data_IF_371678426289
#
_entry.id   IF_371678426289
#
_cell.length_a   1.000
_cell.length_b   1.000
_cell.length_c   1.000
_cell.angle_alpha   90.00
_cell.angle_beta   90.00
_cell.angle_gamma   90.00
#
_symmetry.space_group_name_H-M   'P 1'
#
loop_
_entity.id
_entity.type
_entity.pdbx_description
1 polymer ?
#
# COMPACT_ATOMS: atom_id res chain seq x y z
N UNK A 1 13.56 -17.59 -8.16
CA UNK A 1 13.34 -16.19 -8.03
C UNK A 1 12.31 -15.62 -8.21
N UNK A 2 11.39 -16.18 -9.82
CA UNK A 2 10.06 -15.63 -10.19
C UNK A 2 8.77 -15.99 -8.95
N UNK A 3 8.88 -16.85 -8.51
CA UNK A 3 7.96 -17.15 -7.11
C UNK A 3 8.06 -16.39 -6.20
N UNK A 4 9.49 -15.97 -5.76
CA UNK A 4 9.46 -14.32 -4.49
C UNK A 4 9.04 -13.03 -5.67
N UNK A 5 8.85 -13.24 -6.74
CA UNK A 5 8.15 -11.67 -7.06
C UNK A 5 6.87 -11.54 -6.78
N UNK A 6 5.99 -12.32 -6.49
CA UNK A 6 4.70 -12.63 -5.99
C UNK A 6 4.44 -12.55 -4.88
N UNK A 7 5.24 -12.75 -4.15
CA UNK A 7 5.16 -12.57 -2.02
C UNK A 7 3.49 -11.49 -2.00
N UNK A 8 3.81 -10.88 -2.84
CA UNK A 8 1.77 -9.65 -2.97
C UNK A 8 0.48 -10.48 -3.16
N UNK A 9 1.17 -11.54 -3.55
CA UNK A 9 -0.70 -12.44 -3.44
C UNK A 9 -0.57 -13.39 -2.94
N UNK A 10 0.35 -13.30 -1.84
CA UNK A 10 0.73 -14.20 -0.65
C UNK A 10 0.44 -13.94 0.75
N UNK A 11 1.73 -12.86 0.83
CA UNK A 11 0.84 -11.75 2.25
C UNK A 11 0.43 -10.99 2.09
N UNK A 12 -0.64 -10.59 2.78
CA UNK A 12 -1.55 -9.37 3.32
C UNK A 12 -2.75 -10.17 3.25
N UNK A 13 -3.62 -9.39 3.46
CA UNK A 13 -5.60 -9.92 3.70
C UNK A 13 -5.37 -9.99 2.13
N UNK A 14 -6.20 -11.50 2.06
CA UNK A 14 -6.25 -11.45 0.78
C UNK A 14 -7.92 -12.25 1.01
N UNK A 15 -9.13 -12.19 -0.34
CA UNK A 15 -10.25 -12.55 -0.36
C UNK A 15 -9.83 -14.25 -1.12
N UNK A 16 -10.49 -14.82 -0.13
CA UNK A 16 -10.38 -16.55 -0.94
C UNK A 16 -11.40 -17.00 -2.14
N UNK A 17 -11.10 -17.61 -2.57
CA UNK A 17 -12.50 -18.31 -3.80
C UNK A 17 -13.29 -18.53 -3.42
N UNK A 18 -13.15 -19.08 -2.08
CA UNK A 18 -15.10 -19.62 -1.57
C UNK A 18 -15.55 -17.76 -0.69
N UNK A 19 -14.94 -16.98 -0.49
CA UNK A 19 -15.26 -15.81 0.09
C UNK A 19 -14.93 -15.58 1.20
N UNK A 20 -14.21 -16.33 1.70
CA UNK A 20 -13.34 -15.85 3.09
C UNK A 20 -11.89 -15.25 3.01
N UNK A 21 -11.30 -15.24 4.55
CA UNK A 21 -10.34 -13.99 4.21
C UNK A 21 -9.13 -14.98 4.73
N UNK A 22 -8.34 -14.58 4.21
CA UNK A 22 -6.81 -15.54 4.28
C UNK A 22 -5.71 -13.88 5.30
N UNK A 23 -4.80 -13.68 5.43
CA UNK A 23 -4.48 -13.13 5.97
C UNK A 23 -2.70 -13.67 6.73
N UNK A 24 -1.68 -13.14 6.05
CA UNK A 24 -1.00 -13.53 6.20
C UNK A 24 0.36 -13.07 6.40
N UNK A 25 1.35 -13.05 7.45
CA UNK A 25 2.79 -11.94 7.59
C UNK A 25 3.96 -12.79 7.70
N UNK A 26 5.15 -12.37 7.58
CA UNK A 26 6.37 -12.79 7.63
C UNK A 26 6.91 -12.15 9.07
N UNK A 27 6.88 -12.57 9.97
CA UNK A 27 7.27 -12.00 11.65
C UNK A 27 8.15 -13.43 12.23
N UNK A 28 9.55 -13.04 11.83
CA UNK A 28 10.31 -14.67 12.75
C UNK A 28 10.40 -14.31 13.80
N UNK A 29 10.18 -12.94 14.71
CA UNK A 29 10.64 -13.30 16.30
C UNK A 29 9.04 -12.91 16.90
N UNK A 30 8.07 -12.95 16.23
CA UNK A 30 6.87 -12.96 16.96
C UNK A 30 6.26 -13.99 17.62
N UNK A 31 5.68 -14.28 19.09
CA UNK A 31 5.40 -15.08 19.90
C UNK A 31 3.43 -15.33 19.66
N UNK A 32 3.24 -14.30 19.15
CA UNK A 32 1.50 -13.89 19.06
C UNK A 32 1.06 -12.58 18.41
N UNK A 33 0.05 -13.31 17.16
CA UNK A 33 -0.53 -12.07 16.24
C UNK A 33 -1.65 -12.36 16.57
N UNK A 34 -2.39 -10.97 16.90
CA UNK A 34 -3.72 -10.92 16.92
C UNK A 34 -4.51 -9.81 15.57
N UNK A 35 -5.03 -10.16 14.70
CA UNK A 35 -5.99 -8.94 13.77
C UNK A 35 -6.77 -7.98 15.10
N UNK A 36 -6.67 -6.46 14.76
CA UNK A 36 -7.65 -5.52 15.42
C UNK A 36 -8.60 -4.65 14.79
N UNK A 37 -9.44 -4.18 15.04
CA UNK A 37 -10.42 -3.64 13.89
C UNK A 37 -11.55 -3.19 14.09
N UNK A 38 -12.07 -2.99 13.65
CA UNK A 38 -13.54 -2.18 13.66
C UNK A 38 -14.79 -3.43 13.71
N UNK A 39 -13.96 -4.47 12.93
CA UNK A 39 -14.90 -5.91 13.21
C UNK A 39 -14.45 -6.75 14.38
N UNK A 40 -13.95 -6.19 15.53
CA UNK A 40 -13.81 -6.68 16.63
C UNK A 40 -13.60 -5.86 17.63
N UNK A 41 -13.91 -4.46 17.27
CA UNK A 41 -13.95 -3.63 18.38
C UNK A 41 -12.65 -3.03 18.93
N UNK A 42 -11.91 -3.28 17.92
CA UNK A 42 -9.94 -3.21 18.53
C UNK A 42 -9.78 -3.73 19.62
N UNK A 43 -10.60 -5.12 19.61
CA UNK A 43 -10.14 -5.72 21.08
C UNK A 43 -9.53 -7.16 20.20
N UNK A 44 -8.54 -7.79 21.01
CA UNK A 44 -8.34 -8.85 20.58
C UNK A 44 -9.32 -10.15 21.26
N UNK A 45 -9.09 -11.16 20.46
CA UNK A 45 -9.71 -12.47 19.94
C UNK A 45 -9.49 -13.62 19.74
N UNK A 46 -9.42 -14.71 20.28
CA UNK A 46 -9.08 -16.17 19.67
C UNK A 46 -9.84 -16.27 18.13
N UNK A 47 -10.40 -15.73 17.69
CA UNK A 47 -11.12 -15.77 16.34
C UNK A 47 -10.20 -15.19 15.65
N UNK A 48 -9.28 -13.86 15.95
CA UNK A 48 -8.53 -13.37 15.18
C UNK A 48 -7.29 -13.55 15.46
N UNK A 49 -7.15 -14.74 16.00
CA UNK A 49 -5.53 -15.15 16.54
C UNK A 49 -5.09 -15.61 14.97
N UNK A 50 -3.63 -15.31 14.43
CA UNK A 50 -3.29 -16.19 13.80
C UNK A 50 -2.41 -17.19 14.30
N UNK A 51 -1.94 -17.86 13.36
CA UNK A 51 -1.19 -18.90 13.83
C UNK A 51 0.13 -19.27 12.84
N UNK A 52 1.32 -19.45 13.98
CA UNK A 52 2.25 -19.91 12.93
C UNK A 52 2.46 -20.79 12.73
N UNK A 53 2.77 -20.95 11.00
CA UNK A 53 2.84 -22.08 9.69
C UNK A 53 4.19 -23.26 9.90
N UNK A 54 3.74 -24.22 10.57
CA UNK A 54 5.21 -24.88 10.97
C UNK A 54 5.87 -25.30 9.97
N UNK A 55 7.17 -25.08 10.79
CA UNK A 55 8.35 -24.87 9.85
C UNK A 55 9.05 -23.87 9.06
N UNK A 56 8.08 -23.00 9.06
CA UNK A 56 8.08 -21.76 8.44
C UNK A 56 8.32 -20.65 9.33
N UNK A 57 8.80 -18.89 9.32
CA UNK A 57 8.42 -17.82 9.96
C UNK A 57 7.43 -17.04 9.38
N UNK A 58 6.55 -17.96 9.13
CA UNK A 58 4.96 -16.63 8.46
C UNK A 58 3.92 -17.21 9.49
N UNK A 59 3.42 -16.42 9.74
CA UNK A 59 1.83 -16.18 10.26
C UNK A 59 0.13 -16.45 9.15
N UNK A 60 -0.50 -17.29 9.33
CA UNK A 60 -1.63 -17.40 8.66
C UNK A 60 -2.85 -17.29 9.73
N UNK A 61 -4.04 -16.41 9.07
CA UNK A 61 -5.20 -16.40 9.69
C UNK A 61 -6.18 -16.52 8.65
N UNK A 62 -7.11 -17.40 8.61
CA UNK A 62 -8.38 -17.90 8.00
C UNK A 62 -9.53 -17.38 8.38
N UNK A 63 -10.82 -16.43 8.13
CA UNK A 63 -11.64 -16.05 8.44
C UNK A 63 -12.56 -16.08 7.38
N UNK A 64 -14.00 -16.81 7.80
CA UNK A 64 -15.48 -16.94 7.14
C UNK A 64 -15.45 -15.51 6.04
N UNK A 65 -16.26 -15.25 5.36
CA UNK A 65 -16.50 -13.84 4.80
C UNK A 65 -17.27 -13.11 5.54
N UNK A 66 -18.02 -13.34 6.55
CA UNK A 66 -18.69 -12.31 7.08
C UNK A 66 -17.71 -11.71 8.42
N UNK A 67 -16.78 -11.98 8.68
CA UNK A 67 -15.36 -11.66 9.27
C UNK A 67 -15.18 -10.11 9.26
N UNK A 68 -15.27 -9.75 7.85
CA UNK A 68 -14.53 -8.47 7.82
C UNK A 68 -15.89 -7.97 6.61
N UNK A 69 -15.27 -6.76 6.23
CA UNK A 69 -16.56 -5.97 5.24
C UNK A 69 -15.14 -4.86 4.61
N UNK A 70 -15.68 -4.60 3.55
CA UNK A 70 -15.05 -3.34 2.60
C UNK A 70 -14.58 -2.29 3.44
N UNK A 71 -13.57 -1.80 3.57
CA UNK A 71 -13.55 -0.48 4.33
C UNK A 71 -13.42 -0.19 5.77
N UNK A 72 -13.60 -1.45 6.38
CA UNK A 72 -12.95 -1.81 7.65
C UNK A 72 -11.20 -1.46 7.93
N UNK A 73 -11.09 -0.97 9.15
CA UNK A 73 -9.89 -0.38 9.62
C UNK A 73 -9.34 -1.65 10.62
N UNK A 74 -8.30 -1.74 10.07
CA UNK A 74 -7.08 -2.66 11.04
C UNK A 74 -6.03 -2.40 11.16
N UNK A 75 -5.30 -3.21 12.24
CA UNK A 75 -3.94 -3.11 12.66
C UNK A 75 -3.51 -4.69 13.03
N UNK A 76 -2.57 -5.08 13.30
CA UNK A 76 -1.88 -6.22 13.72
C UNK A 76 -1.25 -5.65 15.35
N UNK A 77 -1.53 -6.74 15.89
CA UNK A 77 -1.25 -6.24 17.81
C UNK A 77 -0.44 -7.46 17.82
N UNK A 78 1.28 -7.27 17.72
CA UNK A 78 2.30 -8.32 17.45
C UNK A 78 3.20 -8.32 19.10
N UNK A 79 3.21 -9.75 19.31
CA UNK A 79 3.66 -9.96 20.43
C UNK A 79 5.24 -10.51 20.32
N UNK A 80 6.18 -10.26 20.49
CA UNK A 80 7.38 -11.11 20.88
C UNK A 80 8.10 -11.12 22.48
N UNK A 81 9.45 -11.67 22.72
CA UNK A 81 9.31 -12.05 23.66
C UNK A 81 10.27 -10.49 24.22
N UNK A 82 9.06 -10.11 25.66
CA UNK A 82 9.84 -8.39 26.22
C UNK A 82 9.22 -7.69 25.94
N UNK A 83 7.97 -7.77 24.73
CA UNK A 83 7.35 -6.66 24.40
C UNK A 83 5.95 -6.75 23.18
N UNK A 84 5.27 -6.04 22.73
CA UNK A 84 4.46 -6.24 22.26
C UNK A 84 3.96 -4.68 21.38
N UNK A 85 3.22 -4.47 20.58
CA UNK A 85 2.75 -3.70 20.15
C UNK A 85 1.97 -3.46 18.61
N UNK A 86 0.79 -2.07 18.67
CA UNK A 86 0.41 -2.28 17.50
C UNK A 86 0.92 -1.87 16.37
N UNK A 87 0.75 -2.45 14.69
CA UNK A 87 1.71 -2.60 13.55
C UNK A 87 0.86 -2.62 12.40
N UNK A 88 1.11 -1.76 11.09
CA UNK A 88 0.49 -1.60 10.10
C UNK A 88 0.96 -3.21 9.74
N UNK A 89 0.09 -4.03 8.55
CA UNK A 89 0.96 -5.41 7.95
C UNK A 89 1.95 -4.85 7.44
N UNK A 90 2.71 -5.06 6.56
CA UNK A 90 3.66 -5.07 5.96
C UNK A 90 3.74 -5.06 4.55
N UNK A 91 2.60 -5.96 4.41
CA UNK A 91 2.01 -6.05 2.87
C UNK A 91 0.26 -5.52 2.60
N UNK A 92 0.16 -4.80 3.70
CA UNK A 92 -1.15 -4.27 3.63
C UNK A 92 -1.21 -3.51 2.22
N UNK A 93 -2.26 -3.62 1.48
CA UNK A 93 -2.27 -3.05 -0.11
C UNK A 93 -3.39 -1.62 0.21
N UNK A 94 -3.73 -1.41 1.01
CA UNK A 94 -4.55 0.06 1.46
C UNK A 94 -4.18 0.38 2.97
N UNK A 95 -3.69 1.61 3.10
CA UNK A 95 -3.39 2.26 4.40
C UNK A 95 -3.98 3.23 4.35
N UNK A 96 -4.96 4.27 5.32
CA UNK A 96 -5.66 5.33 5.43
C UNK A 96 -5.24 5.85 6.47
N UNK A 97 -5.38 7.54 6.63
CA UNK A 97 -4.73 7.92 7.57
C UNK A 97 -6.80 8.88 8.71
N UNK A 98 -6.03 8.79 9.57
CA UNK A 98 -7.73 9.47 10.45
C UNK A 98 -7.31 10.90 10.20
N UNK A 99 -8.51 11.40 9.98
CA UNK A 99 -8.41 13.14 9.78
C UNK A 99 -8.34 14.11 10.82
N UNK A 100 -8.53 12.83 11.75
CA UNK A 100 -8.47 13.93 13.56
C UNK A 100 -7.62 13.77 14.08
N UNK A 101 -7.03 12.55 14.34
CA UNK A 101 -6.11 12.07 15.43
C UNK A 101 -4.51 11.58 14.50
N UNK A 102 -4.67 11.60 13.05
CA UNK A 102 -3.24 11.01 12.23
C UNK A 102 -2.76 10.11 12.25
N UNK A 103 -3.62 9.26 12.89
CA UNK A 103 -3.27 7.68 12.89
C UNK A 103 -3.87 6.69 11.59
N UNK A 104 -2.59 6.20 11.80
CA UNK A 104 -2.31 5.59 10.28
C UNK A 104 -3.10 3.85 10.80
N UNK A 105 -3.60 3.20 9.81
CA UNK A 105 -4.70 2.02 10.01
C UNK A 105 -4.24 1.41 8.57
N UNK A 106 -4.50 0.39 8.41
CA UNK A 106 -4.45 -0.52 7.00
C UNK A 106 -6.10 -0.44 6.91
N UNK A 107 -6.38 -0.97 5.51
CA UNK A 107 -8.31 -0.68 5.82
C UNK A 107 -8.33 -2.21 4.58
N UNK A 108 -9.22 -2.74 4.80
CA UNK A 108 -9.95 -3.86 4.13
C UNK A 108 -10.72 -3.26 3.06
N UNK A 109 -9.75 -3.79 1.77
CA UNK A 109 -10.29 -2.82 0.39
C UNK A 109 -10.62 -4.39 -0.17
N UNK A 110 -11.64 -4.51 -0.32
CA UNK A 110 -12.65 -5.52 -1.10
C UNK A 110 -14.00 -4.60 -2.41
N UNK A 111 -12.73 -4.40 -3.42
CA UNK A 111 -13.32 -3.77 -4.42
C UNK A 111 -13.55 -4.25 -5.77
N UNK A 112 -14.55 -4.70 -6.28
CA UNK A 112 -14.87 -5.08 -7.62
C UNK A 112 -13.42 -4.56 -8.61
N UNK A 113 -12.60 -6.08 -9.38
CA UNK A 113 -11.72 -5.85 -10.03
C UNK A 113 -11.89 -4.71 -10.83
N UNK A 114 -10.81 -4.01 -11.02
CA UNK A 114 -11.06 -2.80 -11.89
C UNK A 114 -11.16 -2.81 -13.76
N UNK A 115 -11.89 -2.60 -14.15
CA UNK A 115 -12.59 -2.91 -15.94
C UNK A 115 -11.99 -1.74 -16.91
N UNK A 116 -10.82 -2.15 -16.84
CA UNK A 116 -9.46 -1.78 -17.61
C UNK A 116 -10.24 -1.29 -19.42
N UNK A 117 -10.57 -0.46 -19.91
CA UNK A 117 -11.20 0.56 -21.37
C UNK A 117 -10.15 0.19 -21.84
N UNK A 118 -8.54 0.53 -21.29
CA UNK A 118 -7.51 0.34 -22.69
C UNK A 118 -7.14 -0.99 -22.57
N UNK A 119 -7.74 -1.95 -22.70
CA UNK A 119 -6.73 -3.73 -22.49
C UNK A 119 -5.76 -3.85 -22.60
N UNK A 120 -5.05 -3.15 -24.26
CA UNK A 120 -3.82 -3.81 -24.37
C UNK A 120 -3.26 -2.10 -24.60
N UNK A 121 -2.01 -2.02 -23.99
CA UNK A 121 -1.28 -1.10 -24.22
C UNK A 121 0.12 -1.29 -24.66
N UNK A 122 0.59 -0.70 -25.82
CA UNK A 122 1.95 -0.72 -25.75
C UNK A 122 3.19 0.49 -26.22
N UNK A 123 3.87 0.64 -25.20
CA UNK A 123 4.49 2.23 -25.00
C UNK A 123 4.77 2.21 -26.50
N UNK A 124 4.71 3.67 -26.85
CA UNK A 124 5.70 4.30 -27.91
C UNK A 124 6.93 3.76 -27.92
N UNK A 125 7.80 3.21 -28.81
CA UNK A 125 8.77 2.70 -28.76
C UNK A 125 10.18 4.30 -29.28
N UNK A 126 9.40 5.41 -29.38
CA UNK A 126 10.08 6.77 -30.12
C UNK A 126 10.68 7.51 -28.80
N UNK A 127 11.65 8.15 -29.24
CA UNK A 127 12.25 9.00 -28.32
C UNK A 127 10.99 9.70 -27.10
N UNK A 128 11.32 9.39 -25.44
CA UNK A 128 10.29 9.27 -24.64
C UNK A 128 10.45 11.18 -24.41
N UNK A 129 9.10 11.56 -24.23
CA UNK A 129 9.36 12.69 -23.74
C UNK A 129 8.82 12.66 -22.41
N UNK A 130 9.19 12.88 -21.61
CA UNK A 130 8.89 12.30 -20.13
C UNK A 130 8.45 13.54 -19.25
N UNK A 131 7.16 13.74 -18.31
CA UNK A 131 6.95 14.73 -18.21
C UNK A 131 6.74 14.29 -16.48
N UNK A 132 7.46 14.38 -15.75
CA UNK A 132 7.49 14.15 -14.01
C UNK A 132 6.91 15.20 -13.44
N UNK A 133 6.00 14.48 -12.36
CA UNK A 133 4.76 15.25 -11.88
C UNK A 133 4.79 14.20 -10.43
N UNK A 134 4.37 15.51 -9.39
CA UNK A 134 3.75 14.99 -8.24
C UNK A 134 2.23 15.15 -7.91
N UNK A 135 1.60 14.64 -8.44
CA UNK A 135 -0.18 13.90 -7.98
C UNK A 135 -0.39 15.32 -7.08
N UNK A 136 -0.27 15.52 -5.67
CA UNK A 136 -0.73 16.05 -4.97
C UNK A 136 -0.66 17.74 -5.07
N UNK A 137 0.51 18.04 -5.64
CA UNK A 137 0.96 19.64 -5.89
C UNK A 137 0.76 20.16 -7.46
N UNK A 138 0.45 18.89 -8.40
CA UNK A 138 0.14 19.51 -10.04
C UNK A 138 -0.95 20.25 -10.30
N UNK A 139 -1.31 21.22 -9.15
CA UNK A 139 -2.70 22.09 -9.46
C UNK A 139 -2.57 23.25 -8.94
N UNK A 140 -2.96 24.36 -8.88
CA UNK A 140 -3.68 26.12 -8.65
C UNK A 140 -4.02 26.20 -6.98
N UNK A 141 -4.64 24.94 -6.82
CA UNK A 141 -5.34 25.61 -5.52
C UNK A 141 -4.74 25.15 -4.46
N UNK A 142 -4.88 25.72 -2.98
CA UNK A 142 -4.04 25.76 -1.84
C UNK A 142 -4.67 24.62 -1.48
N UNK A 143 -4.56 23.07 -1.90
CA UNK A 143 -4.46 21.73 -1.71
C UNK A 143 -4.14 20.79 -1.94
N UNK A 144 -4.11 19.60 -1.06
CA UNK A 144 -3.59 18.73 -1.96
C UNK A 144 -4.44 18.00 -3.16
N UNK A 145 -3.69 18.38 -4.44
CA UNK A 145 -4.47 17.26 -5.51
C UNK A 145 -4.89 15.85 -5.53
N UNK A 146 -5.50 16.13 -6.20
CA UNK A 146 -6.25 13.59 -6.27
C UNK A 146 -5.44 13.45 -7.79
N UNK A 147 -6.10 11.86 -7.68
CA UNK A 147 -5.35 11.33 -8.94
C UNK A 147 -6.97 11.52 -9.92
N UNK A 148 -7.79 11.67 -9.96
CA UNK A 148 -9.11 12.16 -10.34
C UNK A 148 -8.80 13.62 -10.58
N UNK A 149 -8.51 14.84 -9.74
CA UNK A 149 -8.38 15.99 -10.73
C UNK A 149 -6.72 16.13 -11.43
N UNK A 150 -5.73 15.03 -10.80
CA UNK A 150 -5.09 15.18 -12.21
C UNK A 150 -5.20 15.03 -13.46
N UNK A 151 -6.00 14.04 -13.31
CA UNK A 151 -6.87 12.93 -14.40
C UNK A 151 -7.35 13.86 -15.47
N UNK A 152 -8.29 14.63 -14.76
CA UNK A 152 -9.63 15.62 -15.39
C UNK A 152 -8.58 17.17 -16.05
N UNK A 153 -7.83 17.84 -14.70
CA UNK A 153 -7.18 19.02 -14.80
C UNK A 153 -5.99 19.66 -15.61
N UNK A 154 -4.66 18.20 -15.49
CA UNK A 154 -3.35 18.01 -15.93
C UNK A 154 -2.80 17.15 -16.74
N UNK A 155 -3.80 16.34 -16.95
CA UNK A 155 -3.06 15.18 -18.22
C UNK A 155 -3.85 15.53 -19.14
N UNK A 156 -5.07 16.39 -19.52
CA UNK A 156 -5.38 17.32 -20.73
C UNK A 156 -4.43 18.05 -21.47
N UNK A 157 -3.55 18.87 -20.79
CA UNK A 157 -2.74 19.80 -20.76
C UNK A 157 -1.42 19.30 -21.38
N UNK A 158 -0.95 17.55 -19.99
CA UNK A 158 0.66 16.98 -20.98
C UNK A 158 0.04 16.26 -22.03
N UNK A 159 -0.93 16.00 -22.67
CA UNK A 159 -1.05 15.48 -23.72
C UNK A 159 -1.19 16.62 -24.86
N UNK A 160 -1.81 17.88 -25.06
CA UNK A 160 -2.08 19.18 -25.35
C UNK A 160 -0.66 19.25 -25.87
N UNK A 161 0.48 19.40 -24.98
CA UNK A 161 2.12 19.55 -25.06
C UNK A 161 3.07 18.64 -25.49
N UNK A 162 2.39 17.20 -25.80
CA UNK A 162 3.32 16.34 -26.74
C UNK A 162 3.72 15.44 -25.92
N UNK A 163 3.69 15.54 -24.80
CA UNK A 163 4.31 14.51 -24.06
C UNK A 163 3.91 12.70 -24.32
N UNK A 164 4.81 11.84 -24.38
CA UNK A 164 4.21 10.67 -24.13
C UNK A 164 4.56 10.34 -23.33
N UNK A 165 4.79 9.83 -22.04
CA UNK A 165 4.89 9.75 -20.70
C UNK A 165 5.00 10.55 -19.89
N UNK A 166 4.39 10.10 -18.85
CA UNK A 166 4.53 10.59 -17.49
C UNK A 166 5.07 9.35 -16.64
N UNK A 167 6.16 10.11 -15.60
CA UNK A 167 6.94 9.81 -14.59
C UNK A 167 6.21 10.32 -13.42
N UNK A 168 5.21 9.29 -12.66
CA UNK A 168 4.85 9.85 -11.23
C UNK A 168 5.77 9.85 -10.11
N UNK A 169 6.09 10.60 -9.49
CA UNK A 169 7.13 10.89 -7.90
C UNK A 169 6.48 10.00 -7.18
N UNK A 170 6.91 9.50 -6.28
CA UNK A 170 7.15 8.43 -5.35
C UNK A 170 5.32 8.53 -4.50
N UNK A 171 4.68 7.43 -5.11
CA UNK A 171 3.17 7.46 -4.62
C UNK A 171 2.91 6.20 -3.80
N UNK A 172 3.94 5.44 -3.40
CA UNK A 172 3.71 4.37 -2.25
C UNK A 172 3.28 5.50 -0.57
N UNK A 173 2.63 4.47 0.21
CA UNK A 173 2.02 5.20 1.31
C UNK A 173 3.35 5.86 2.24
N UNK A 174 3.06 6.94 2.89
CA UNK A 174 4.38 7.79 3.42
C UNK A 174 3.44 8.56 4.36
N UNK A 175 3.91 8.48 5.78
CA UNK A 175 3.42 9.77 6.62
C UNK A 175 3.30 10.76 6.65
N UNK A 176 4.62 11.14 5.77
CA UNK A 176 5.15 12.77 5.97
C UNK A 176 4.64 13.36 4.77
N UNK A 177 3.48 14.06 4.31
CA UNK A 177 3.46 14.41 2.95
C UNK A 177 4.89 15.56 2.58
N UNK A 178 5.59 16.20 3.00
CA UNK A 178 7.15 16.72 2.61
C UNK A 178 7.84 16.13 2.38
N UNK A 179 7.85 14.55 2.35
CA UNK A 179 8.47 13.83 1.41
C UNK A 179 8.55 13.56 0.40
N UNK A 180 7.18 14.07 -0.27
CA UNK A 180 7.16 13.73 -1.56
C UNK A 180 6.66 12.70 -1.83
N UNK A 181 6.83 11.23 -0.92
CA UNK A 181 6.62 9.70 -0.95
C UNK A 181 7.87 9.23 -0.84
N UNK A 182 9.04 9.65 -0.94
CA UNK A 182 10.47 9.56 -0.73
C UNK A 182 10.37 8.81 0.82
N UNK A 183 9.88 8.88 1.93
CA UNK A 183 9.64 8.19 3.34
C UNK A 183 8.39 7.60 2.84
N UNK A 184 9.07 6.01 2.69
CA UNK A 184 7.68 4.97 2.39
C UNK A 184 7.66 4.01 3.65
N UNK A 185 6.34 4.37 4.37
CA UNK A 185 6.08 3.58 5.04
C UNK A 185 5.50 1.76 4.83
N UNK A 186 4.47 2.10 3.44
CA UNK A 186 3.77 1.00 2.96
C UNK A 186 3.70 0.51 1.69
N UNK A 187 4.94 -0.40 1.78
CA UNK A 187 5.56 -0.58 0.14
C UNK A 187 4.42 -1.13 -0.76
N UNK A 188 3.38 -1.66 -1.11
CA UNK A 188 1.93 -2.35 -1.17
C UNK A 188 0.75 -1.82 -1.05
N UNK A 189 0.92 -0.34 -1.01
CA UNK A 189 -0.33 0.66 -0.66
C UNK A 189 0.16 1.86 -1.53
N UNK A 190 -0.67 2.45 -2.65
CA UNK A 190 -0.76 3.57 -2.94
C UNK A 190 -1.30 4.87 -2.15
N UNK A 191 -0.89 5.99 -1.87
CA UNK A 191 -1.00 7.16 -0.91
C UNK A 191 -2.27 7.37 -1.10
N UNK A 192 -3.28 6.90 0.07
CA UNK A 192 -4.10 6.98 0.53
C UNK A 192 -4.71 8.82 0.38
N UNK A 193 -3.74 9.96 0.47
CA UNK A 193 -4.15 10.89 0.54
C UNK A 193 -3.81 11.92 -0.89
N UNK A 194 -4.25 11.05 -2.06
CA UNK A 194 -4.23 11.43 -3.09
C UNK A 194 -5.56 10.46 -3.82
N UNK A 195 -6.23 9.95 -3.12
CA UNK A 195 -7.16 9.09 -3.58
C UNK A 195 -7.55 7.66 -3.30
N UNK A 196 -8.22 6.92 -4.11
CA UNK A 196 -8.36 5.11 -4.04
C UNK A 196 -7.79 5.09 -5.50
N UNK A 197 -7.68 3.91 -4.59
CA UNK A 197 -6.69 2.69 -5.50
C UNK A 197 -7.31 2.74 -7.26
N UNK A 198 -8.91 2.83 -7.64
CA UNK A 198 -9.71 2.58 -8.25
C UNK A 198 -9.61 4.53 -9.39
N UNK A 199 -9.25 5.04 -8.51
CA UNK A 199 -8.84 6.58 -8.99
C UNK A 199 -7.62 6.37 -9.71
N UNK A 200 -6.06 5.97 -9.11
CA UNK A 200 -5.16 5.76 -9.56
C UNK A 200 -5.06 4.65 -10.79
N UNK A 201 -5.79 4.04 -10.84
CA UNK A 201 -5.97 3.00 -12.12
C UNK A 201 -6.78 3.49 -13.19
N UNK A 202 -8.09 4.83 -12.82
CA UNK A 202 -8.60 5.18 -14.24
C UNK A 202 -7.77 6.47 -14.65
N UNK A 203 -7.15 6.77 -13.77
CA UNK A 203 -5.82 7.52 -14.40
C UNK A 203 -5.28 7.11 -15.23
N UNK A 204 -4.30 5.80 -14.72
CA UNK A 204 -3.35 5.33 -15.76
C UNK A 204 -4.18 4.87 -17.26
N UNK A 205 -5.74 4.16 -16.70
CA UNK A 205 -6.15 4.04 -17.85
C UNK A 205 -6.91 4.89 -18.67
N UNK A 206 -6.80 6.38 -18.72
CA UNK A 206 -7.17 7.44 -19.80
C UNK A 206 -5.46 7.85 -19.70
N UNK A 207 -4.31 7.95 -19.18
CA UNK A 207 -3.06 8.43 -19.99
C UNK A 207 -2.95 7.39 -21.02
N UNK A 208 -3.20 5.79 -20.71
CA UNK A 208 -2.70 4.87 -21.92
C UNK A 208 -4.18 4.81 -23.53
N UNK A 209 -4.96 5.27 -22.94
CA UNK A 209 -6.22 5.67 -23.56
C UNK A 209 -5.80 6.86 -24.77
N UNK A 210 -4.52 7.34 -24.22
CA UNK A 210 -4.12 8.49 -25.42
C UNK A 210 -2.61 7.80 -25.68
N UNK A 211 -2.44 7.28 -25.64
CA UNK A 211 -0.97 6.61 -25.90
C UNK A 211 -0.11 7.16 -24.99
N UNK A 212 -0.47 7.45 -23.85
CA UNK A 212 1.04 7.89 -22.81
C UNK A 212 1.31 7.07 -22.32
N UNK A 213 2.78 6.55 -21.88
CA UNK A 213 3.43 5.55 -20.81
C UNK A 213 3.10 6.05 -19.21
N UNK A 214 2.77 5.16 -18.31
CA UNK A 214 3.46 5.54 -17.04
C UNK A 214 4.11 5.10 -16.50
N UNK A 215 5.15 5.89 -15.94
CA UNK A 215 6.24 5.52 -15.09
C UNK A 215 6.15 5.50 -13.54
N UNK A 216 5.75 4.54 -12.57
CA UNK A 216 5.55 4.61 -11.49
C UNK A 216 7.26 4.62 -10.72
N UNK A 217 7.97 5.85 -10.09
CA UNK A 217 8.96 6.28 -9.35
C UNK A 217 8.66 5.45 -8.03
N UNK A 218 9.61 4.13 -7.65
CA UNK A 218 9.57 3.43 -6.67
C UNK A 218 10.77 3.45 -5.83
N UNK A 219 10.69 3.61 -4.45
CA UNK A 219 11.94 3.97 -3.54
C UNK A 219 12.27 2.73 -2.70
N UNK A 220 13.26 1.95 -2.64
CA UNK A 220 13.87 0.69 -2.12
C UNK A 220 14.98 0.80 -1.66
N UNK A 221 15.81 2.15 -1.24
CA UNK A 221 17.00 2.36 -0.95
C UNK A 221 16.70 2.60 0.82
N UNK A 222 15.40 3.10 1.25
CA UNK A 222 15.41 3.47 2.49
C UNK A 222 13.91 3.11 3.00
N UNK A 223 13.60 3.09 3.60
CA UNK A 223 12.22 3.13 4.47
C UNK A 223 12.20 3.72 5.72
N UNK A 224 10.57 4.82 5.61
CA UNK A 224 10.51 5.07 7.18
C UNK A 224 10.84 3.97 8.47
N UNK A 225 11.63 4.28 9.06
CA UNK A 225 12.06 3.50 10.52
C UNK A 225 10.86 3.46 11.69
N UNK A 226 9.78 4.11 11.10
CA UNK A 226 8.74 4.52 12.33
C UNK A 226 8.02 2.75 12.80
N UNK A 227 7.98 2.85 14.17
CA UNK A 227 7.06 1.69 14.49
C UNK A 227 5.74 1.43 14.30
N UNK A 228 5.51 2.29 14.32
CA UNK A 228 3.41 2.34 14.30
C UNK A 228 3.19 2.26 12.76
N UNK A 229 3.83 3.36 11.88
CA UNK A 229 3.34 3.67 10.10
C UNK A 229 4.04 2.86 9.13
N UNK A 230 5.44 2.30 9.65
CA UNK A 230 6.12 1.86 9.12
C UNK A 230 7.04 0.74 9.27
N UNK A 231 7.81 -0.14 8.69
CA UNK A 231 8.36 -1.34 9.03
C UNK A 231 9.97 -1.64 10.32
N UNK A 232 9.76 -0.53 11.14
CA UNK A 232 11.11 -0.25 12.20
C UNK A 232 10.04 -1.47 13.19
N UNK A 233 11.08 -2.13 13.96
CA UNK A 233 10.85 -2.94 14.72
C UNK A 233 9.60 -3.73 15.02
N UNK A 234 8.76 -4.16 13.64
CA UNK A 234 7.95 -5.12 13.77
C UNK A 234 7.81 -5.94 14.30
N UNK A 235 8.08 -6.80 14.48
CA UNK A 235 8.23 -7.86 15.68
C UNK A 235 9.05 -8.00 16.63
N UNK A 236 9.80 -7.10 17.58
CA UNK A 236 10.46 -7.23 18.27
C UNK A 236 12.33 -7.00 17.72
N UNK A 237 12.81 -6.51 16.18
CA UNK A 237 13.71 -6.91 15.90
C UNK A 237 13.47 -5.71 15.02
N UNK A 238 14.27 -4.44 15.27
CA UNK A 238 14.69 -3.52 14.32
C UNK A 238 15.32 -3.72 13.22
N UNK A 239 15.95 -4.93 13.14
CA UNK A 239 16.63 -4.90 11.61
C UNK A 239 15.53 -6.33 10.93
N UNK A 240 14.73 -6.61 11.12
CA UNK A 240 14.01 -7.74 10.27
C UNK A 240 13.44 -7.07 9.18
N UNK A 241 13.75 -5.82 8.87
CA UNK A 241 13.86 -5.47 7.11
C UNK A 241 14.93 -4.56 6.75
N UNK A 242 15.65 -4.09 7.83
CA UNK A 242 16.99 -3.80 7.55
C UNK A 242 18.04 -4.03 7.99
N UNK A 243 19.11 -3.64 7.54
CA UNK A 243 20.55 -3.98 7.14
C UNK A 243 20.87 -3.22 8.96
N UNK A 244 21.64 -4.47 9.82
CA UNK A 244 22.36 -3.97 10.73
C UNK A 244 23.46 -3.04 10.74
N UNK A 245 23.22 -1.82 11.23
CA UNK A 245 24.14 -0.67 11.54
C UNK A 245 23.95 0.57 10.87
N UNK A 246 24.64 1.32 10.13
CA UNK A 246 24.66 2.48 9.74
C UNK A 246 24.29 2.47 8.04
N UNK A 247 23.66 1.28 7.48
CA UNK A 247 23.71 1.11 6.21
C UNK A 247 21.90 1.41 5.88
N UNK A 248 21.51 2.03 6.18
CA UNK A 248 20.24 2.04 5.76
C UNK A 248 19.55 3.63 5.33
#
# INVERSE_FOLDING_TARGET
LSDFANGYEYFGLHKTARGGWVFREWAPNATDIYLVGDFNNWQENDKYRAKRIKGTENWELKLPAKAMKHGDLYKMHVYWDGGHGERIPAWAQRVVQDEETKIFSAQVWDAEPYAWKKKTFKPNTSPLLIYECHIGMAQDAEKVGTYTEFKENVLPRIIADGYNCIQIMAIQEHPYYGSFGYHVSSFFAASSRFGTPEELKALIDEAHKHGIAVIMDIVHSHAVKNEVEGLGNLAGDPNQYFYPGDRH
#
